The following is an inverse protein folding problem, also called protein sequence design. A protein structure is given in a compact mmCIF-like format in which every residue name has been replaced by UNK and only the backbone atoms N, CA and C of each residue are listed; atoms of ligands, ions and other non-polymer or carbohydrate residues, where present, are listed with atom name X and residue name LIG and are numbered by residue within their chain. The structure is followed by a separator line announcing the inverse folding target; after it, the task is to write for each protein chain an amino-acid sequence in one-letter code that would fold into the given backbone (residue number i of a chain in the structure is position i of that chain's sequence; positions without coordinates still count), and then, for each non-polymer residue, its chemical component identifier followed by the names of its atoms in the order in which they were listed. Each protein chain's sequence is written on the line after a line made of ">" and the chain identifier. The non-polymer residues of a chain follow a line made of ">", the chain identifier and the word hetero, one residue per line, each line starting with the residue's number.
data_IF_480153194863
#
_entry.id   IF_480153194863
#
_cell.length_a   1.000
_cell.length_b   1.000
_cell.length_c   1.000
_cell.angle_alpha   90.00
_cell.angle_beta   90.00
_cell.angle_gamma   90.00
#
_symmetry.space_group_name_H-M   'P 1'
#
loop_
_entity.id
_entity.type
_entity.pdbx_description
1 polymer ?
#
# COMPACT_ATOMS: atom_id res chain seq x y z
N UNK A 1 -9.40 -11.70 18.46
CA UNK A 1 -8.62 -10.65 17.74
C UNK A 1 -7.06 -10.64 17.18
N UNK A 2 -6.64 -12.01 17.95
CA UNK A 2 -4.93 -11.89 18.23
C UNK A 2 -4.06 -11.84 16.62
N UNK A 3 -4.58 -12.41 15.60
CA UNK A 3 -4.36 -12.56 14.25
C UNK A 3 -4.23 -11.69 13.29
N UNK A 4 -5.46 -10.24 13.43
CA UNK A 4 -5.43 -9.81 12.73
C UNK A 4 -4.12 -8.40 12.62
N UNK A 5 -3.70 -8.27 14.06
CA UNK A 5 -2.47 -7.73 14.18
C UNK A 5 -1.04 -8.04 13.52
N UNK A 6 -0.87 -9.63 13.22
CA UNK A 6 -0.29 -10.39 12.67
C UNK A 6 0.01 -10.31 10.84
N UNK A 7 -1.82 -10.51 10.66
CA UNK A 7 -2.19 -9.83 9.39
C UNK A 7 -1.82 -9.19 8.89
N UNK A 8 -1.92 -7.64 9.51
CA UNK A 8 -1.31 -6.12 9.23
C UNK A 8 -0.24 -6.10 9.18
N UNK A 9 0.59 -6.52 9.70
CA UNK A 9 2.24 -6.69 9.80
C UNK A 9 2.35 -7.33 8.56
N UNK A 10 2.39 -8.69 8.08
CA UNK A 10 2.57 -9.36 7.00
C UNK A 10 1.86 -8.64 5.86
N UNK A 11 0.67 -7.85 5.53
CA UNK A 11 0.12 -7.04 4.75
C UNK A 11 1.25 -5.82 4.51
N UNK A 12 1.76 -5.08 5.54
CA UNK A 12 2.48 -4.66 5.10
C UNK A 12 4.07 -4.69 4.83
N UNK A 13 4.82 -5.76 5.34
CA UNK A 13 5.80 -6.40 5.09
C UNK A 13 5.59 -6.71 2.89
N UNK A 14 4.35 -7.20 2.56
CA UNK A 14 4.25 -8.10 1.14
C UNK A 14 4.27 -6.44 0.43
N UNK A 15 3.61 -5.43 0.82
CA UNK A 15 3.35 -4.02 0.43
C UNK A 15 4.64 -3.79 0.06
N UNK A 16 5.09 -3.33 0.60
CA UNK A 16 7.17 -3.24 0.81
C UNK A 16 8.00 -4.23 -0.28
N UNK A 17 7.73 -5.36 -0.40
CA UNK A 17 8.01 -6.24 -1.23
C UNK A 17 7.39 -6.09 -2.67
N UNK A 18 6.51 -6.19 -2.74
CA UNK A 18 5.13 -5.69 -3.84
C UNK A 18 5.65 -4.20 -4.63
N UNK A 19 6.52 -3.44 -4.19
CA UNK A 19 6.95 -2.02 -4.08
C UNK A 19 8.52 -2.35 -5.11
N UNK A 20 9.30 -3.53 -5.00
CA UNK A 20 10.29 -4.16 -5.46
C UNK A 20 9.96 -5.25 -6.77
N UNK A 21 8.73 -5.39 -6.98
CA UNK A 21 8.26 -6.36 -7.75
C UNK A 21 8.06 -5.38 -9.25
N UNK A 22 7.98 -5.68 -10.23
CA UNK A 22 7.71 -5.38 -11.52
C UNK A 22 6.01 -5.03 -11.59
N UNK A 23 5.68 -3.62 -12.18
CA UNK A 23 4.52 -3.60 -12.10
C UNK A 23 3.45 -3.29 -13.43
N UNK A 24 4.46 -2.80 -14.69
CA UNK A 24 3.82 -2.62 -15.99
C UNK A 24 5.41 -3.14 -16.72
N UNK A 25 5.49 -3.43 -18.05
CA UNK A 25 6.17 -3.09 -18.64
C UNK A 25 5.39 -2.56 -20.16
N UNK A 26 6.59 -1.79 -20.39
CA UNK A 26 6.16 -0.77 -21.73
C UNK A 26 7.31 -1.01 -22.90
N UNK A 27 6.25 -1.72 -23.79
CA UNK A 27 6.44 -2.76 -25.11
C UNK A 27 7.32 -1.39 -26.04
N UNK A 28 6.93 -0.13 -26.21
CA UNK A 28 7.59 0.14 -27.21
C UNK A 28 8.63 0.69 -26.64
N UNK A 29 9.28 1.07 -25.33
CA UNK A 29 10.35 1.54 -24.70
C UNK A 29 11.59 0.17 -24.41
N UNK A 30 10.74 -1.09 -24.41
CA UNK A 30 11.13 -2.01 -23.50
C UNK A 30 11.58 -1.67 -22.22
N UNK A 31 10.69 -0.92 -21.34
CA UNK A 31 11.12 -0.43 -20.11
C UNK A 31 10.01 -1.17 -19.42
N UNK A 32 10.70 -2.03 -18.16
CA UNK A 32 9.90 -2.48 -17.20
C UNK A 32 10.24 -1.11 -15.43
N UNK A 33 8.63 -1.41 -15.50
CA UNK A 33 8.41 0.06 -14.41
C UNK A 33 7.94 -0.90 -12.83
N UNK A 34 8.61 -0.52 -11.93
CA UNK A 34 8.47 -0.84 -10.46
C UNK A 34 8.07 0.50 -9.66
N UNK A 35 7.90 0.13 -8.35
CA UNK A 35 7.30 0.66 -7.66
C UNK A 35 8.21 2.29 -7.21
N UNK A 36 10.11 1.51 -7.40
CA UNK A 36 10.90 2.21 -7.21
C UNK A 36 11.59 2.54 -8.57
N UNK A 37 12.01 1.69 -9.10
CA UNK A 37 12.36 2.27 -10.51
C UNK A 37 11.36 2.24 -11.58
N UNK A 38 11.36 3.36 -12.05
CA UNK A 38 11.02 4.22 -13.25
C UNK A 38 11.61 4.73 -14.27
N UNK A 39 12.90 4.33 -14.48
CA UNK A 39 13.91 5.13 -15.13
C UNK A 39 13.00 5.54 -16.68
N UNK A 40 13.38 6.24 -17.54
CA UNK A 40 12.84 6.72 -18.33
C UNK A 40 11.56 7.04 -18.81
N UNK A 41 10.79 6.94 -17.48
CA UNK A 41 9.01 8.15 -17.33
C UNK A 41 9.38 9.12 -16.61
N UNK A 42 7.79 9.87 -16.61
CA UNK A 42 8.06 10.63 -16.16
C UNK A 42 7.09 10.29 -15.04
N UNK A 43 6.78 9.19 -14.50
CA UNK A 43 5.91 8.59 -13.54
C UNK A 43 6.36 9.12 -11.91
N UNK A 44 7.83 9.18 -11.97
CA UNK A 44 8.40 9.97 -10.47
C UNK A 44 7.95 8.33 -9.96
N UNK A 45 8.32 7.98 -8.27
CA UNK A 45 8.85 7.48 -7.88
C UNK A 45 7.51 6.75 -6.70
N UNK A 46 6.81 6.29 -7.54
CA UNK A 46 5.45 5.82 -6.74
C UNK A 46 5.37 5.15 -5.24
N UNK A 47 6.35 4.18 -5.23
CA UNK A 47 6.81 3.06 -4.05
C UNK A 47 6.86 3.82 -2.85
N UNK A 48 7.53 5.01 -2.74
CA UNK A 48 8.23 6.03 -1.87
C UNK A 48 6.87 6.44 -0.84
N UNK A 49 5.54 6.93 -1.28
CA UNK A 49 4.41 7.00 -0.38
C UNK A 49 3.85 5.97 0.03
N UNK A 50 4.19 4.51 -0.28
CA UNK A 50 3.78 3.50 -0.08
C UNK A 50 4.77 3.26 1.41
N UNK A 51 5.72 3.19 1.31
CA UNK A 51 6.78 3.63 2.15
C UNK A 51 6.62 3.99 3.54
N UNK A 52 6.52 5.43 3.26
CA UNK A 52 5.96 6.25 4.36
C UNK A 52 4.42 6.18 4.90
N UNK A 53 3.50 5.99 4.40
CA UNK A 53 2.13 5.47 4.84
C UNK A 53 2.54 3.55 5.64
N UNK A 54 3.40 2.94 5.16
CA UNK A 54 3.15 1.72 5.61
C UNK A 54 3.92 1.80 7.16
N UNK A 55 5.00 2.72 7.10
CA UNK A 55 6.08 3.17 8.58
C UNK A 55 4.85 4.07 9.32
N UNK A 56 4.19 4.78 8.83
CA UNK A 56 2.71 5.53 10.06
C UNK A 56 1.73 4.57 10.57
N UNK A 57 1.56 3.50 9.60
CA UNK A 57 0.96 2.31 9.62
C UNK A 57 1.05 1.41 11.11
N UNK A 58 2.84 0.95 10.82
CA UNK A 58 3.15 0.40 12.20
C UNK A 58 3.44 0.89 12.72
N UNK A 59 3.77 2.39 12.83
CA UNK A 59 4.03 3.21 14.50
C UNK A 59 2.17 3.54 14.78
N UNK A 60 1.22 3.58 14.75
CA UNK A 60 -0.26 3.59 14.95
C UNK A 60 -0.82 2.18 15.31
N UNK A 61 0.06 1.32 14.76
CA UNK A 61 -0.60 -0.25 15.10
C UNK A 61 0.09 -0.77 16.30
N UNK A 62 1.18 0.13 16.79
CA UNK A 62 2.27 -0.08 18.04
C UNK A 62 1.31 0.64 19.11
N UNK A 63 0.94 2.27 19.04
CA UNK A 63 0.51 2.90 19.98
C UNK A 63 -1.40 2.66 20.22
N UNK A 64 -1.06 1.75 21.67
CA UNK A 64 -2.67 1.29 22.01
C UNK A 64 -3.29 2.91 22.32
N UNK A 65 -3.79 3.67 21.77
CA UNK A 65 -4.24 5.07 22.39
C UNK A 65 -5.21 4.71 21.26
N UNK A 66 -6.37 5.76 21.32
CA UNK A 66 -7.99 5.47 20.27
C UNK A 66 -7.34 6.01 19.33
N UNK A 67 -6.95 7.67 19.61
CA UNK A 67 -6.93 8.31 18.55
C UNK A 67 -5.69 7.92 17.46
N UNK A 68 -4.51 6.72 17.86
CA UNK A 68 -3.79 6.34 16.91
C UNK A 68 -4.58 5.51 16.05
N UNK A 69 -5.70 5.01 16.76
CA UNK A 69 -6.45 3.77 15.75
C UNK A 69 -7.18 4.34 14.38
N UNK A 70 -7.43 5.53 14.85
CA UNK A 70 -8.67 6.97 14.21
C UNK A 70 -7.67 7.15 12.99
N UNK A 71 -6.09 7.54 13.24
CA UNK A 71 -5.14 7.65 12.03
C UNK A 71 -4.55 6.57 11.68
N UNK A 72 -4.54 5.72 12.23
CA UNK A 72 -4.28 4.46 10.94
C UNK A 72 -5.29 3.74 10.29
N UNK A 73 -6.84 4.25 10.52
CA UNK A 73 -7.88 4.09 9.44
C UNK A 73 -7.32 5.30 8.60
N UNK A 74 -6.90 6.33 8.88
CA UNK A 74 -6.85 7.39 7.66
C UNK A 74 -5.62 7.10 6.84
N UNK A 75 -4.41 6.64 7.57
CA UNK A 75 -3.42 6.21 6.75
C UNK A 75 -3.26 5.47 5.87
N UNK A 76 -3.98 4.02 6.56
CA UNK A 76 -4.22 2.64 5.33
C UNK A 76 -5.71 2.92 4.37
N UNK A 77 -6.52 4.08 4.57
CA UNK A 77 -7.42 4.61 3.73
C UNK A 77 -6.79 5.24 2.18
N UNK A 78 -5.49 6.22 2.86
CA UNK A 78 -4.89 6.90 2.17
C UNK A 78 -4.34 6.10 0.91
N UNK A 79 -3.49 4.95 1.54
CA UNK A 79 -2.68 3.92 1.21
C UNK A 79 -3.23 3.33 0.26
N UNK A 80 -4.45 2.70 -0.06
CA UNK A 80 -5.40 2.14 -0.64
C UNK A 80 -5.91 3.12 -1.41
N UNK A 81 -6.40 4.41 -1.54
CA UNK A 81 -6.43 5.26 -2.69
C UNK A 81 -5.04 5.61 -3.68
N UNK A 82 -4.17 5.71 -3.20
CA UNK A 82 -2.60 5.75 -3.39
C UNK A 82 -2.59 4.86 -4.43
N UNK A 83 -2.78 3.33 -3.81
CA UNK A 83 -2.82 2.38 -4.94
C UNK A 83 -3.25 2.33 -6.00
N UNK A 84 -4.56 2.21 -5.77
CA UNK A 84 -5.79 2.78 -6.65
C UNK A 84 -5.33 3.67 -7.96
N UNK A 85 -4.85 4.69 -7.41
CA UNK A 85 -4.76 5.95 -8.69
C UNK A 85 -3.27 5.62 -9.30
N UNK A 86 -2.29 4.65 -8.12
CA UNK A 86 -1.00 4.20 -9.24
C UNK A 86 -2.26 3.21 -10.23
N UNK A 87 -2.72 2.57 -10.29
CA UNK A 87 -3.11 1.37 -10.82
C UNK A 87 -3.70 2.27 -12.40
N UNK A 88 -4.39 3.56 -11.65
CA UNK A 88 -5.11 4.60 -12.90
C UNK A 88 -4.03 5.13 -14.03
N UNK A 89 -3.22 5.67 -13.45
CA UNK A 89 -1.89 6.29 -14.29
C UNK A 89 -0.97 5.53 -14.84
N UNK A 90 -0.19 4.19 -14.19
CA UNK A 90 0.34 3.38 -14.63
C UNK A 90 0.05 2.16 -15.42
N UNK A 91 -1.54 1.91 -15.82
CA UNK A 91 -2.00 1.08 -16.64
C UNK A 91 -2.77 1.65 -17.47
N UNK A 92 -3.07 3.28 -17.81
CA UNK A 92 -3.55 4.34 -18.61
C UNK A 92 -2.92 3.96 -19.74
N UNK A 93 -3.38 3.82 -20.85
CA UNK A 93 -2.67 3.62 -22.50
C UNK A 93 -2.80 4.96 -22.89
N UNK A 94 -1.60 5.59 -23.12
CA UNK A 94 -1.11 6.79 -23.65
C UNK A 94 -0.69 6.93 -24.86
N UNK A 95 -1.00 7.77 -26.04
CA UNK A 95 -0.24 7.84 -27.35
C UNK A 95 -0.45 6.56 -28.36
N UNK A 96 -1.45 5.61 -27.78
CA UNK A 96 -1.74 4.62 -28.23
C UNK A 96 -1.29 3.54 -28.25
N UNK A 97 -0.35 3.50 -27.09
CA UNK A 97 0.32 2.19 -26.34
C UNK A 97 -0.14 1.79 -25.05
N UNK A 98 -0.75 0.65 -24.95
CA UNK A 98 -0.88 0.28 -23.44
C UNK A 98 -0.35 -0.39 -22.89
N UNK A 99 0.28 -0.36 -21.40
CA UNK A 99 1.19 -0.91 -20.72
C UNK A 99 0.84 -2.60 -20.36
N UNK A 100 1.84 -3.46 -19.97
CA UNK A 100 1.56 -4.12 -19.56
C UNK A 100 1.23 -4.64 -17.97
N UNK A 101 -0.20 -5.04 -17.42
CA UNK A 101 -0.18 -5.50 -16.29
C UNK A 101 0.64 -6.57 -15.55
N UNK A 102 1.90 -6.65 -14.50
CA UNK A 102 2.28 -7.35 -14.07
C UNK A 102 1.42 -7.50 -12.47
N UNK A 103 2.06 -8.89 -12.20
CA UNK A 103 1.76 -9.12 -10.88
C UNK A 103 1.97 -8.20 -9.48
N UNK A 104 2.98 -7.36 -9.87
CA UNK A 104 3.75 -6.65 -8.74
C UNK A 104 2.30 -5.70 -8.53
N UNK A 105 2.00 -5.13 -9.68
CA UNK A 105 1.12 -4.32 -9.53
C UNK A 105 -0.63 -4.38 -8.20
N UNK A 106 -1.49 -6.01 -8.85
CA UNK A 106 -1.98 -6.49 -8.46
C UNK A 106 -1.33 -7.01 -6.97
N UNK A 107 -0.36 -7.63 -6.66
CA UNK A 107 0.22 -7.59 -4.94
C UNK A 107 0.12 -6.39 -4.18
N UNK A 108 0.46 -5.10 -4.57
CA UNK A 108 0.37 -3.81 -4.25
C UNK A 108 -1.04 -3.38 -3.60
N UNK A 109 -1.91 -3.92 -4.76
CA UNK A 109 -3.61 -3.56 -4.26
C UNK A 109 -4.11 -4.43 -2.93
N UNK A 110 -3.86 -6.00 -3.18
CA UNK A 110 -4.47 -6.82 -2.47
C UNK A 110 -3.54 -6.24 -0.92
N UNK A 111 -2.21 -6.03 -0.94
CA UNK A 111 -1.71 -5.73 0.13
C UNK A 111 -2.13 -4.49 1.04
N UNK A 112 -2.66 -3.55 0.40
CA UNK A 112 -3.34 -1.95 0.57
C UNK A 112 -4.45 -2.35 1.38
N UNK A 113 -5.09 -3.24 0.49
CA UNK A 113 -7.07 -3.87 1.05
C UNK A 113 -6.19 -4.34 2.49
N UNK A 114 -5.43 -5.13 2.10
CA UNK A 114 -5.26 -5.98 3.82
C UNK A 114 -4.79 -5.12 4.33
N UNK A 115 -4.10 -4.47 4.33
CA UNK A 115 -3.88 -2.96 5.45
C UNK A 115 -5.29 -2.47 6.34
N UNK A 116 -6.04 -2.31 5.16
CA UNK A 116 -7.35 -1.65 5.40
C UNK A 116 -7.94 -2.50 6.31
N UNK A 117 -8.33 -3.84 5.52
CA UNK A 117 -9.01 -4.35 6.60
C UNK A 117 -8.44 -4.58 7.92
N UNK A 118 -7.37 -5.11 7.95
CA UNK A 118 -6.55 -4.88 9.53
C UNK A 118 -6.32 -3.90 10.14
N UNK A 119 -6.98 -2.36 9.67
CA UNK A 119 -7.29 -1.22 10.26
C UNK A 119 -8.36 -1.23 10.79
N UNK A 120 -9.40 -1.65 10.60
CA UNK A 120 -10.86 -1.55 10.42
C UNK A 120 -11.11 -2.66 12.18
N UNK A 121 -10.15 -3.89 12.21
CA UNK A 121 -10.53 -4.59 13.48
C UNK A 121 -9.75 -4.63 13.91
N UNK A 122 -8.86 -3.46 14.92
CA UNK A 122 -7.88 -3.64 16.00
C UNK A 122 -8.24 -4.24 17.02
N UNK A 123 -7.15 -5.47 17.64
CA UNK A 123 -7.42 -5.74 18.73
C UNK A 123 -6.50 -4.92 19.89
N UNK A 124 -7.94 -4.20 20.52
CA UNK A 124 -7.55 -3.49 21.44
C UNK A 124 -8.21 -3.64 23.13
N UNK A 125 -7.44 -3.29 24.25
CA UNK A 125 -8.15 -4.03 25.34
C UNK A 125 -8.54 -2.06 25.69
N UNK A 126 -9.99 -1.96 25.86
CA UNK A 126 -10.18 -0.59 26.51
C UNK A 126 -9.54 -0.68 27.94
N UNK A 127 -9.56 0.52 28.60
CA UNK A 127 -9.08 0.78 29.90
C UNK A 127 -10.34 0.52 30.83
N UNK A 128 -10.48 -0.56 31.48
CA UNK A 128 -11.96 -0.45 32.46
C UNK A 128 -12.31 1.23 33.29
N UNK A 129 -13.18 1.71 32.93
CA UNK A 129 -13.74 2.79 33.39
C UNK A 129 -13.64 2.81 35.23
N UNK A 130 -13.51 2.92 35.55
CA UNK A 130 -13.20 3.13 37.13
C UNK A 130 -14.56 3.87 37.46
N UNK A 131 -15.88 3.30 37.31
CA UNK A 131 -16.79 4.15 37.89
C UNK A 131 -16.38 4.50 39.31
#
# INVERSE_FOLDING_TARGET
>A
MRYMKWIGLAAAALLVVSCFTPWIFIQSANITVSGIDTTGTNFGKPGYFHFVLAGLFLLCSIIQKVWAKRLNLLVTALNAAWAVRNIFVLAACSGGECPERLTGIWLMLLASVLMLVSALFPDMKLPEEKK
#
